data_IF_600769873246
#
_entry.id   IF_600769873246
#
_cell.length_a   1.000
_cell.length_b   1.000
_cell.length_c   1.000
_cell.angle_alpha   90.00
_cell.angle_beta   90.00
_cell.angle_gamma   90.00
#
_symmetry.space_group_name_H-M   'P 1'
#
loop_
_entity.id
_entity.type
_entity.pdbx_description
1 polymer ?
#
# COMPACT_ATOMS: atom_id res chain seq x y z
N UNK A 1 -32.82 5.04 23.37
CA UNK A 1 -32.17 6.35 23.14
C UNK A 1 -30.69 6.06 23.71
N UNK A 2 -29.47 5.35 23.10
CA UNK A 2 -28.20 5.09 23.34
C UNK A 2 -27.82 6.04 22.84
N UNK A 3 -26.85 6.73 23.92
CA UNK A 3 -26.20 7.89 23.57
C UNK A 3 -25.02 7.24 23.56
N UNK A 4 -23.95 7.40 22.17
CA UNK A 4 -22.75 7.06 22.41
C UNK A 4 -21.79 8.23 22.85
N UNK A 5 -21.08 8.08 23.72
CA UNK A 5 -19.83 8.99 24.60
C UNK A 5 -18.88 8.71 23.32
N UNK A 6 -18.59 9.36 22.84
CA UNK A 6 -17.11 9.96 22.02
C UNK A 6 -15.79 10.24 23.02
N UNK A 7 -15.22 9.58 23.58
CA UNK A 7 -13.71 10.09 24.42
C UNK A 7 -12.98 10.33 23.10
N UNK A 8 -12.62 11.28 22.84
CA UNK A 8 -11.75 11.87 22.14
C UNK A 8 -10.76 12.31 22.90
N UNK A 9 -9.54 11.10 22.59
CA UNK A 9 -8.33 11.32 22.76
C UNK A 9 -7.76 11.34 21.80
N UNK A 10 -7.37 12.55 20.87
CA UNK A 10 -6.31 12.95 19.97
C UNK A 10 -5.30 12.82 20.35
N UNK A 11 -4.90 11.16 19.88
CA UNK A 11 -3.57 11.02 20.59
C UNK A 11 -3.06 11.93 18.74
N UNK A 12 -2.20 12.94 19.62
CA UNK A 12 -1.33 14.09 18.70
C UNK A 12 0.29 13.14 18.53
N UNK A 13 0.08 12.23 17.19
CA UNK A 13 1.09 11.30 16.24
C UNK A 13 1.84 12.70 15.48
N UNK A 14 2.43 14.01 16.25
CA UNK A 14 3.63 14.82 15.50
C UNK A 14 4.19 14.07 14.81
N UNK A 15 4.00 13.61 13.28
CA UNK A 15 4.75 13.38 12.19
C UNK A 15 5.98 13.74 12.32
N UNK A 16 7.32 13.37 12.43
CA UNK A 16 8.24 13.49 12.51
C UNK A 16 8.92 14.12 11.31
N UNK A 17 9.06 15.60 10.88
CA UNK A 17 9.15 16.72 10.31
C UNK A 17 10.70 15.93 9.27
N UNK A 18 10.95 14.49 9.01
CA UNK A 18 12.61 14.93 8.40
C UNK A 18 12.52 15.95 7.07
N UNK A 19 13.55 16.18 7.25
CA UNK A 19 14.55 17.09 6.94
C UNK A 19 14.30 17.16 5.32
N UNK A 20 13.03 18.04 4.89
CA UNK A 20 13.15 18.52 3.58
C UNK A 20 12.29 17.10 2.01
N UNK A 21 11.33 16.32 2.90
CA UNK A 21 10.63 14.94 2.35
C UNK A 21 9.48 15.57 1.76
N UNK A 22 8.59 14.76 1.27
CA UNK A 22 7.14 14.44 1.33
C UNK A 22 6.82 14.22 2.57
N UNK A 23 5.40 14.91 2.97
CA UNK A 23 4.58 14.42 3.97
C UNK A 23 3.88 12.85 3.90
N UNK A 24 3.99 11.90 4.08
CA UNK A 24 3.80 10.92 3.58
C UNK A 24 2.47 10.86 4.91
N UNK A 25 1.27 10.03 4.43
CA UNK A 25 0.45 9.64 5.24
C UNK A 25 0.69 8.46 5.72
N UNK A 26 0.49 8.69 7.74
CA UNK A 26 0.76 7.59 8.60
C UNK A 26 0.02 6.04 7.98
N UNK A 27 0.56 5.31 8.61
CA UNK A 27 0.73 3.86 7.63
C UNK A 27 -0.83 3.49 8.75
N UNK A 28 -1.09 3.84 9.84
CA UNK A 28 -1.86 3.53 10.70
C UNK A 28 -3.42 4.62 9.97
N UNK A 29 -3.46 5.46 9.16
CA UNK A 29 -4.41 6.29 8.77
C UNK A 29 -4.98 5.62 7.64
N UNK A 30 -3.71 5.03 6.70
CA UNK A 30 -4.25 4.26 6.05
C UNK A 30 -5.06 2.70 6.06
N UNK A 31 -4.34 1.95 7.28
CA UNK A 31 -5.35 1.21 7.78
C UNK A 31 -6.28 1.51 8.22
N UNK A 32 -6.87 2.21 8.32
CA UNK A 32 -8.22 3.20 9.01
C UNK A 32 -9.07 3.66 7.74
N UNK A 33 -8.64 3.99 7.19
CA UNK A 33 -9.41 3.90 5.66
C UNK A 33 -9.58 2.79 5.12
N UNK A 34 -8.81 2.21 5.00
CA UNK A 34 -9.26 0.68 4.05
C UNK A 34 -9.98 -0.30 5.41
N UNK A 35 -10.06 0.00 6.48
CA UNK A 35 -10.87 -0.49 7.79
C UNK A 35 -9.88 -2.16 7.65
N UNK A 36 -9.09 -2.30 7.48
CA UNK A 36 -7.85 -3.65 8.50
C UNK A 36 -7.05 -3.57 8.05
N UNK A 37 -6.12 -4.43 8.20
CA UNK A 37 -4.90 -4.34 8.24
C UNK A 37 -4.47 -5.75 7.29
N UNK A 38 -3.96 -5.81 6.15
CA UNK A 38 -3.52 -6.80 5.01
C UNK A 38 -2.60 -6.61 4.38
N UNK A 39 -2.21 -7.77 3.81
CA UNK A 39 -0.79 -7.67 3.14
C UNK A 39 -0.63 -6.63 1.89
N UNK A 40 -1.77 -6.81 1.00
CA UNK A 40 -2.36 -5.77 -0.04
C UNK A 40 -2.38 -4.34 0.40
N UNK A 41 -2.67 -3.87 1.49
CA UNK A 41 -2.49 -2.44 2.23
C UNK A 41 -1.22 -2.01 2.30
N UNK A 42 -0.48 -3.27 3.27
CA UNK A 42 1.09 -2.62 3.23
C UNK A 42 1.76 -2.76 2.03
N UNK A 43 1.74 -3.74 0.89
CA UNK A 43 2.09 -3.65 -0.44
C UNK A 43 1.78 -2.38 -1.08
N UNK A 44 0.67 -1.89 -1.36
CA UNK A 44 -0.09 -0.42 -1.80
C UNK A 44 0.58 1.12 -1.05
N UNK A 45 0.81 0.87 0.28
CA UNK A 45 2.10 1.74 1.28
C UNK A 45 3.05 2.06 0.91
N UNK A 46 3.63 0.92 1.09
CA UNK A 46 5.70 1.01 0.35
C UNK A 46 5.13 1.39 -1.08
N UNK A 47 4.48 1.08 -2.26
CA UNK A 47 4.80 1.47 -3.59
C UNK A 47 4.26 2.91 -3.46
N UNK A 48 3.56 3.54 -2.80
CA UNK A 48 3.49 4.81 -2.85
C UNK A 48 4.57 5.39 -1.97
N UNK A 49 4.69 5.02 -1.12
CA UNK A 49 6.38 5.95 0.08
C UNK A 49 7.35 5.83 -1.56
N UNK A 50 7.44 4.84 -2.16
CA UNK A 50 8.76 4.56 -3.45
C UNK A 50 7.93 6.00 -4.08
N UNK A 51 6.92 6.15 -4.63
CA UNK A 51 5.96 6.91 -5.88
C UNK A 51 6.66 8.45 -5.02
N UNK A 52 5.80 8.77 -3.83
CA UNK A 52 6.10 9.77 -3.70
C UNK A 52 8.08 10.62 -3.64
N UNK A 53 8.49 9.38 -3.10
CA UNK A 53 10.15 9.62 -2.81
C UNK A 53 10.61 10.11 -3.77
N UNK A 54 10.71 8.89 -4.94
CA UNK A 54 11.11 9.18 -6.44
C UNK A 54 10.75 10.38 -7.29
N UNK A 55 9.65 10.66 -7.47
CA UNK A 55 9.18 11.59 -7.86
C UNK A 55 9.19 13.27 -6.93
N UNK A 56 9.83 13.01 -6.10
CA UNK A 56 10.07 14.44 -5.00
C UNK A 56 8.36 15.48 -4.96
N UNK A 57 7.76 14.14 -4.62
CA UNK A 57 6.18 14.69 -5.26
C UNK A 57 5.18 14.67 -4.01
N UNK A 58 4.75 15.51 -3.01
CA UNK A 58 3.60 15.44 -2.04
C UNK A 58 2.65 14.21 -2.45
N UNK A 59 1.60 14.38 -1.35
CA UNK A 59 0.40 13.98 -1.56
C UNK A 59 -0.37 14.73 -2.60
N UNK A 60 -0.98 14.50 -3.67
CA UNK A 60 -1.69 15.19 -4.52
C UNK A 60 -3.03 16.05 -4.12
N UNK A 61 -3.60 17.48 -4.51
CA UNK A 61 -4.11 17.89 -3.80
C UNK A 61 -5.16 18.29 -5.38
N UNK A 62 -4.83 18.76 -6.47
CA UNK A 62 -5.59 19.07 -7.37
C UNK A 62 -5.08 18.42 -9.03
N UNK A 63 -4.92 17.05 -8.96
CA UNK A 63 -4.96 16.42 -9.79
C UNK A 63 -3.35 16.33 -10.84
N UNK A 64 -2.06 16.79 -10.54
CA UNK A 64 -0.72 16.81 -10.70
C UNK A 64 -0.14 15.18 -10.58
N UNK A 65 -0.55 14.69 -9.76
CA UNK A 65 -0.09 13.81 -9.56
C UNK A 65 -1.17 12.45 -10.32
N UNK A 66 -0.90 11.34 -11.44
CA UNK A 66 -1.68 10.71 -12.18
C UNK A 66 -1.20 9.18 -11.24
N UNK A 67 -1.90 7.81 -10.87
CA UNK A 67 -1.31 7.06 -10.32
C UNK A 67 -2.51 6.00 -11.68
N UNK A 68 -1.37 4.94 -12.12
CA UNK A 68 -1.73 4.05 -13.21
C UNK A 68 -1.93 2.62 -12.28
N UNK A 69 -2.83 2.02 -12.19
CA UNK A 69 -3.05 0.51 -11.36
C UNK A 69 -3.22 -0.53 -12.08
N UNK A 70 -2.83 -1.96 -12.23
CA UNK A 70 -2.33 -2.93 -13.03
C UNK A 70 -3.54 -4.04 -12.53
N UNK A 71 -4.36 -3.88 -11.45
CA UNK A 71 -5.27 -4.06 -10.21
C UNK A 71 -6.04 -3.85 -9.76
N UNK A 72 -7.28 -4.74 -9.18
CA UNK A 72 -8.24 -3.89 -8.18
C UNK A 72 -7.89 -4.83 -6.61
N UNK A 73 -6.95 -4.84 -6.47
CA UNK A 73 -6.83 -5.34 -5.21
C UNK A 73 -6.75 -4.48 -3.73
N UNK A 74 -6.90 -4.69 -2.84
CA UNK A 74 -6.51 -3.78 -1.21
C UNK A 74 -5.32 -2.61 -1.16
N UNK A 75 -4.07 -2.90 -1.64
CA UNK A 75 -3.47 -1.96 -2.27
C UNK A 75 -3.82 -0.70 -2.67
N UNK A 76 -4.73 -0.88 -3.87
CA UNK A 76 -4.97 0.51 -4.68
C UNK A 76 -6.11 1.80 -3.32
N UNK A 77 -6.36 0.71 -2.09
CA UNK A 77 -6.98 2.14 -1.19
C UNK A 77 -5.63 2.66 -0.32
N UNK A 78 -4.55 1.93 -0.58
CA UNK A 78 -3.44 2.63 -0.15
C UNK A 78 -2.65 3.62 -0.80
N UNK A 79 -2.99 2.97 -2.47
CA UNK A 79 -2.47 4.42 -3.31
C UNK A 79 -3.72 5.49 -3.20
N UNK A 80 -4.57 5.30 -3.19
CA UNK A 80 -5.58 6.10 -3.22
C UNK A 80 -5.54 7.57 -1.94
N UNK A 81 -5.04 7.11 -0.46
CA UNK A 81 -4.75 7.35 0.44
C UNK A 81 -3.40 8.33 0.73
N UNK A 82 -3.00 7.57 0.23
CA UNK A 82 -1.16 8.26 0.58
C UNK A 82 -1.05 9.10 -0.49
N UNK A 83 -0.94 8.77 -2.64
CA UNK A 83 -0.57 9.48 -3.42
C UNK A 83 -1.65 10.58 -3.44
N UNK A 84 -2.87 11.33 -3.24
CA UNK A 84 -4.20 11.77 -3.36
C UNK A 84 -4.43 11.31 -4.90
N UNK A 85 -4.25 10.27 -5.47
CA UNK A 85 -4.67 9.67 -6.84
C UNK A 85 -5.87 9.48 -6.42
N UNK A 86 -7.46 9.48 -6.70
CA UNK A 86 -8.59 9.02 -6.35
C UNK A 86 -8.99 8.66 -7.52
N UNK A 87 -10.01 7.58 -8.09
CA UNK A 87 -11.03 7.52 -8.58
C UNK A 87 -11.90 8.82 -9.03
N UNK A 88 -12.79 9.05 -8.07
CA UNK A 88 -13.15 10.30 -7.89
C UNK A 88 -13.03 11.89 -8.47
N UNK A 89 -11.66 12.29 -8.59
CA UNK A 89 -10.78 12.72 -9.38
C UNK A 89 -10.21 12.47 -10.63
N UNK A 90 -10.46 11.49 -11.08
CA UNK A 90 -10.11 10.79 -12.38
C UNK A 90 -8.85 11.06 -12.79
N UNK A 91 -7.73 11.22 -11.56
CA UNK A 91 -6.15 10.74 -11.54
C UNK A 91 -5.73 8.99 -11.21
N UNK A 92 -6.61 8.29 -10.69
CA UNK A 92 -6.53 6.88 -10.68
C UNK A 92 -6.93 6.56 -12.10
N UNK A 93 -6.27 5.43 -12.84
CA UNK A 93 -6.73 5.26 -14.10
C UNK A 93 -6.16 3.39 -13.58
N UNK A 94 -7.54 2.61 -13.43
CA UNK A 94 -7.27 1.27 -13.51
C UNK A 94 -7.16 0.72 -15.12
N UNK A 95 -6.90 -0.32 -14.83
CA UNK A 95 -5.71 -1.15 -15.90
C UNK A 95 -6.06 -2.63 -15.83
N UNK A 96 -6.57 -3.41 -15.63
CA UNK A 96 -6.63 -4.56 -15.45
C UNK A 96 -5.62 -5.54 -16.11
N UNK A 97 -4.52 -5.89 -15.31
CA UNK A 97 -3.14 -6.84 -16.02
C UNK A 97 -3.67 -7.93 -14.68
N UNK A 98 -4.36 -7.77 -13.89
CA UNK A 98 -3.69 -8.94 -12.41
C UNK A 98 -2.67 -8.94 -12.09
N UNK A 99 -1.72 -7.86 -12.10
CA UNK A 99 -0.21 -7.31 -11.49
C UNK A 99 -0.33 -6.88 -10.24
N UNK A 100 0.44 -6.98 -9.69
CA UNK A 100 0.74 -6.02 -8.55
C UNK A 100 1.89 -4.56 -9.28
N UNK A 101 1.29 -3.78 -9.82
CA UNK A 101 2.31 -2.67 -10.82
C UNK A 101 1.51 -1.52 -11.23
N UNK A 102 2.09 -0.22 -10.37
CA UNK A 102 1.81 1.02 -10.18
C UNK A 102 2.34 1.95 -10.81
N UNK A 103 2.17 2.57 -12.04
CA UNK A 103 2.77 3.69 -12.37
C UNK A 103 2.47 4.73 -12.07
N UNK A 104 3.32 5.88 -11.35
CA UNK A 104 2.74 7.15 -11.27
C UNK A 104 3.41 8.17 -12.22
N UNK A 105 2.58 9.53 -12.00
CA UNK A 105 3.30 10.32 -13.24
C UNK A 105 3.30 11.55 -12.50
N UNK A 106 4.03 12.51 -12.38
CA UNK A 106 3.87 13.72 -11.95
C UNK A 106 3.93 14.96 -13.47
N UNK A 107 2.49 15.22 -13.77
CA UNK A 107 2.20 16.23 -14.72
C UNK A 107 3.52 16.99 -14.70
N UNK A 108 3.99 17.90 -13.56
CA UNK A 108 3.93 19.21 -13.63
C UNK A 108 5.80 18.83 -14.02
N UNK A 109 6.68 18.04 -13.86
CA UNK A 109 7.76 17.76 -14.06
C UNK A 109 7.83 16.60 -15.31
N UNK A 110 6.75 15.72 -15.92
CA UNK A 110 6.82 15.13 -16.50
C UNK A 110 7.49 13.70 -16.45
N UNK A 111 7.97 13.73 -15.57
CA UNK A 111 8.72 12.58 -14.47
C UNK A 111 7.59 11.36 -14.62
N UNK A 112 8.15 9.96 -14.60
CA UNK A 112 7.16 9.26 -14.36
C UNK A 112 8.21 7.75 -13.60
N UNK A 113 7.45 7.66 -13.21
CA UNK A 113 8.06 5.61 -12.36
C UNK A 113 7.26 4.66 -12.72
N UNK A 114 7.46 3.23 -12.94
CA UNK A 114 6.83 2.50 -12.45
C UNK A 114 7.01 1.20 -11.27
N UNK A 115 6.37 0.98 -10.50
CA UNK A 115 6.90 0.27 -9.16
C UNK A 115 6.17 -0.87 -9.55
N UNK A 116 6.84 -1.95 -9.70
CA UNK A 116 6.28 -3.35 -9.36
C UNK A 116 6.71 -4.46 -8.29
N UNK A 117 5.59 -5.10 -7.86
CA UNK A 117 6.25 -6.42 -6.89
C UNK A 117 7.02 -7.50 -7.60
N UNK A 118 8.45 -7.45 -6.97
CA UNK A 118 9.13 -8.54 -7.73
C UNK A 118 8.40 -10.11 -7.12
N UNK A 119 8.69 -10.79 -7.99
CA UNK A 119 8.37 -12.47 -7.90
C UNK A 119 9.45 -12.67 -7.24
N UNK A 120 8.62 -12.91 -5.51
CA UNK A 120 8.88 -13.77 -4.50
C UNK A 120 8.39 -15.23 -4.71
N UNK A 121 9.55 -15.92 -4.10
CA UNK A 121 9.61 -17.37 -3.59
C UNK A 121 9.05 -17.70 -2.36
N UNK A 122 7.67 -17.20 -2.72
CA UNK A 122 6.64 -17.76 -1.15
C UNK A 122 7.61 -18.45 -0.45
N UNK A 123 7.17 -18.28 0.78
CA UNK A 123 7.58 -20.01 1.99
C UNK A 123 6.76 -20.73 1.12
N UNK A 124 7.25 -22.29 1.03
CA UNK A 124 6.48 -23.35 0.81
C UNK A 124 5.34 -23.21 1.41
N UNK A 125 5.99 -23.22 2.98
CA UNK A 125 4.83 -23.44 4.13
C UNK A 125 3.81 -22.58 3.61
N UNK A 126 4.08 -21.75 3.25
CA UNK A 126 2.67 -20.48 3.31
C UNK A 126 1.54 -21.03 2.42
N UNK A 127 2.21 -21.01 0.88
CA UNK A 127 1.68 -21.62 -0.13
C UNK A 127 0.79 -22.60 0.11
N UNK A 128 1.38 -23.95 0.98
CA UNK A 128 0.57 -25.19 1.08
C UNK A 128 -0.94 -24.60 2.02
N UNK A 129 -0.24 -23.86 3.45
CA UNK A 129 -1.71 -22.85 4.13
C UNK A 129 -2.33 -22.05 3.49
N UNK A 130 -2.20 -21.19 2.64
CA UNK A 130 -3.18 -20.58 1.63
C UNK A 130 -3.86 -21.48 1.17
N UNK A 131 -3.26 -22.90 0.56
CA UNK A 131 -3.99 -23.87 -0.71
C UNK A 131 -5.25 -24.47 0.69
N UNK A 132 -4.79 -24.97 1.63
CA UNK A 132 -5.49 -25.27 2.69
C UNK A 132 -7.12 -24.21 3.19
N UNK A 133 -6.62 -22.99 3.13
CA UNK A 133 -7.39 -22.23 3.54
C UNK A 133 -8.44 -21.98 2.58
N UNK A 134 -7.99 -22.03 1.31
CA UNK A 134 -9.33 -21.79 -0.08
C UNK A 134 -9.74 -22.99 0.11
N UNK A 135 -9.26 -24.34 0.08
CA UNK A 135 -10.01 -25.20 -0.10
C UNK A 135 -10.51 -25.78 1.26
N UNK A 136 -10.94 -24.76 2.38
CA UNK A 136 -11.59 -25.17 3.39
C UNK A 136 -11.18 -26.66 4.27
N UNK A 137 -10.17 -27.14 4.28
CA UNK A 137 -9.78 -27.78 4.81
C UNK A 137 -8.53 -27.83 5.95
N UNK A 138 -8.04 -26.07 6.10
CA UNK A 138 -7.12 -25.62 6.87
C UNK A 138 -7.58 -26.04 8.21
N UNK A 139 -6.88 -26.35 9.09
CA UNK A 139 -7.39 -26.62 10.83
C UNK A 139 -7.77 -25.25 11.52
N UNK A 140 -7.69 -25.06 13.01
CA UNK A 140 -7.26 -23.87 13.40
C UNK A 140 -6.37 -23.29 13.89
N UNK A 141 -5.07 -23.86 13.75
CA UNK A 141 -3.82 -24.23 13.80
C UNK A 141 -2.88 -23.73 12.40
N UNK A 142 -3.26 -24.40 11.90
CA UNK A 142 -3.12 -23.63 10.00
C UNK A 142 -3.49 -22.63 9.48
N UNK A 143 -4.59 -21.30 10.13
CA UNK A 143 -5.33 -20.44 9.92
C UNK A 143 -4.14 -19.45 10.77
N UNK A 144 -3.77 -19.69 12.54
CA UNK A 144 -3.10 -19.51 13.26
C UNK A 144 -1.67 -19.08 12.61
N UNK A 145 -0.91 -20.04 12.36
CA UNK A 145 0.04 -19.99 12.00
C UNK A 145 0.29 -19.07 10.55
N UNK A 146 -0.87 -19.26 9.59
CA UNK A 146 -1.07 -18.26 8.23
C UNK A 146 -1.13 -16.90 8.54
N UNK A 147 -1.57 -16.46 9.38
CA UNK A 147 -1.40 -15.39 9.80
C UNK A 147 -0.50 -14.36 10.45
N UNK A 148 0.45 -15.23 11.74
CA UNK A 148 1.66 -15.00 12.12
C UNK A 148 2.29 -14.73 10.65
N UNK A 149 2.30 -15.88 9.97
CA UNK A 149 3.34 -15.44 9.10
C UNK A 149 3.30 -14.22 7.94
N UNK A 150 2.24 -13.98 7.96
CA UNK A 150 1.25 -12.93 7.28
C UNK A 150 1.59 -11.67 7.93
N UNK A 151 1.89 -11.34 9.16
CA UNK A 151 1.57 -10.44 9.94
C UNK A 151 3.61 -10.16 9.69
N UNK A 152 4.50 -10.98 9.88
CA UNK A 152 6.03 -11.09 10.23
C UNK A 152 6.33 -10.79 8.61
N UNK A 153 5.37 -11.05 7.59
CA UNK A 153 5.77 -10.67 6.19
C UNK A 153 5.21 -9.30 5.91
N UNK A 154 4.61 -8.64 6.58
CA UNK A 154 3.92 -7.30 6.53
C UNK A 154 4.92 -6.45 7.16
N UNK A 155 5.54 -6.30 8.41
CA UNK A 155 6.31 -5.83 9.45
C UNK A 155 7.74 -6.21 8.80
N UNK A 156 8.18 -6.69 8.17
CA UNK A 156 9.32 -7.19 7.12
C UNK A 156 9.23 -5.96 6.15
N UNK A 157 8.38 -5.57 5.19
CA UNK A 157 7.99 -4.66 4.01
C UNK A 157 7.92 -3.59 4.94
N UNK A 158 7.75 -3.50 5.95
CA UNK A 158 7.25 -2.00 5.70
C UNK A 158 9.06 -1.62 7.03
N UNK A 159 9.96 -2.98 7.36
CA UNK A 159 11.23 -2.23 7.88
C UNK A 159 12.39 -2.22 7.24
N UNK A 160 12.09 -3.10 6.11
CA UNK A 160 13.07 -3.15 5.25
C UNK A 160 13.52 -1.93 3.65
N UNK A 161 14.56 -1.99 3.10
CA UNK A 161 14.60 -1.21 2.01
C UNK A 161 13.70 -1.79 0.56
N UNK A 162 13.05 -0.63 0.15
CA UNK A 162 11.90 -1.14 -0.59
C UNK A 162 12.10 -1.94 -1.97
N UNK A 163 13.98 -1.75 -1.94
CA UNK A 163 14.29 -2.30 -3.33
C UNK A 163 14.23 -4.08 -2.99
N UNK A 164 14.18 -4.56 -1.73
CA UNK A 164 13.77 -6.06 -1.50
C UNK A 164 12.95 -6.56 -1.95
N UNK A 165 11.76 -5.36 -2.30
CA UNK A 165 10.55 -6.40 -2.49
C UNK A 165 9.88 -5.70 -3.97
N UNK A 166 10.45 -4.35 -4.52
CA UNK A 166 9.85 -3.69 -5.70
C UNK A 166 10.93 -3.57 -6.62
N UNK A 167 10.90 -3.91 -8.00
CA UNK A 167 11.46 -3.16 -9.03
C UNK A 167 10.72 -2.00 -9.59
N UNK A 168 11.92 -0.43 -9.35
CA UNK A 168 11.36 0.90 -9.78
C UNK A 168 12.25 1.20 -10.99
N UNK A 169 11.36 1.29 -12.11
CA UNK A 169 12.23 2.04 -13.16
C UNK A 169 10.64 3.21 -13.73
N UNK A 170 12.33 4.82 -14.16
CA UNK A 170 11.66 5.63 -14.44
C UNK A 170 11.65 5.47 -16.07
N UNK A 171 10.42 5.60 -16.25
CA UNK A 171 9.58 5.64 -17.91
C UNK A 171 9.62 6.98 -18.58
N UNK A 172 9.48 7.29 -19.62
CA UNK A 172 9.40 8.43 -20.42
C UNK A 172 8.15 8.49 -21.22
#
# INVERSE_FOLDING_TARGET
MTTYEHSSELVNVDGARDAGGPTILPFSEVVRFHGHLCPGVTLGYCASKIALQELRAGRDVDEQLVAIVENDACGIDAIQAVTGCTLGKGNLIFRDHGKHVYTFINRVTGDAIRVSLKDREADGSQKILQARVREGTASPDDRRTLERLRQEDMDKMLAEPPENYFDVKHVK
#
